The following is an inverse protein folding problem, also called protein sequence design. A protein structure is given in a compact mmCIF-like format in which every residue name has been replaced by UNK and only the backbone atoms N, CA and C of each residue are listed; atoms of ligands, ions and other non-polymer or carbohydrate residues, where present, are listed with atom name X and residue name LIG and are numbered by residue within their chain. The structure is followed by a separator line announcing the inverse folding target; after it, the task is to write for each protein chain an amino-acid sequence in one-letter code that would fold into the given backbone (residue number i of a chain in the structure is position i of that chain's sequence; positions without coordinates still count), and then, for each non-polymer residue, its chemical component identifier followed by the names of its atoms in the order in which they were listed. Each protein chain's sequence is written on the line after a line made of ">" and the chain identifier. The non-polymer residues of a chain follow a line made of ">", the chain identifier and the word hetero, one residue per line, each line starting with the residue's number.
data_IF_516120019145
#
_entry.id   IF_516120019145
#
_cell.length_a   1.000
_cell.length_b   1.000
_cell.length_c   1.000
_cell.angle_alpha   90.00
_cell.angle_beta   90.00
_cell.angle_gamma   90.00
#
_symmetry.space_group_name_H-M   'P 1'
#
loop_
_entity.id
_entity.type
_entity.pdbx_description
1 polymer ?
#
# COMPACT_ATOMS: atom_id res chain seq x y z
N UNK A 1 -18.57 2.69 9.39
CA UNK A 1 -18.62 4.32 9.28
C UNK A 1 -17.90 5.04 10.31
N UNK A 2 -17.24 4.54 11.55
CA UNK A 2 -16.02 5.10 11.72
C UNK A 2 -15.23 5.40 11.08
N UNK A 3 -14.66 4.08 10.23
CA UNK A 3 -13.44 3.84 9.61
C UNK A 3 -13.41 4.77 8.35
N UNK A 4 -14.71 4.92 7.81
CA UNK A 4 -15.18 5.96 6.37
C UNK A 4 -14.58 7.39 7.12
N UNK A 5 -14.89 7.92 8.14
CA UNK A 5 -15.28 9.27 8.66
C UNK A 5 -13.24 9.45 9.07
N UNK A 6 -12.80 8.45 9.60
CA UNK A 6 -11.69 8.82 9.73
C UNK A 6 -10.36 8.75 8.78
N UNK A 7 -10.56 7.80 7.83
CA UNK A 7 -9.81 7.83 6.42
C UNK A 7 -10.61 9.30 5.62
N UNK A 8 -11.44 9.71 5.72
CA UNK A 8 -12.08 10.86 5.25
C UNK A 8 -11.43 12.05 5.87
N UNK A 9 -11.51 12.18 7.06
CA UNK A 9 -10.70 13.44 7.97
C UNK A 9 -9.48 13.41 7.79
N UNK A 10 -8.99 11.97 7.60
CA UNK A 10 -7.13 11.94 7.47
C UNK A 10 -7.13 12.75 6.09
N UNK A 11 -8.07 12.40 4.77
CA UNK A 11 -7.68 13.37 3.43
C UNK A 11 -7.41 14.04 3.93
N UNK A 12 -8.81 14.86 4.20
CA UNK A 12 -9.16 16.55 4.22
C UNK A 12 -7.83 17.31 4.82
N UNK A 13 -7.25 16.81 6.08
CA UNK A 13 -5.95 16.69 6.71
C UNK A 13 -4.87 16.78 6.15
N UNK A 14 -4.39 16.24 4.76
CA UNK A 14 -3.44 15.94 4.49
C UNK A 14 -2.57 15.03 5.42
N UNK A 15 -2.87 14.31 6.35
CA UNK A 15 -2.07 13.53 7.39
C UNK A 15 -2.66 12.36 6.87
N UNK A 16 -2.09 12.04 5.84
CA UNK A 16 -2.38 10.55 5.34
C UNK A 16 -1.47 9.73 5.56
N UNK A 17 -0.28 9.92 6.61
CA UNK A 17 0.66 8.96 7.45
C UNK A 17 0.42 9.06 9.15
N UNK A 18 0.24 8.14 9.38
CA UNK A 18 0.15 7.50 10.95
C UNK A 18 1.14 7.44 11.13
N UNK A 19 1.11 7.67 12.83
CA UNK A 19 2.36 7.67 14.13
C UNK A 19 2.08 5.84 14.33
N UNK A 20 3.22 5.22 14.87
CA UNK A 20 3.17 3.87 15.63
C UNK A 20 1.94 3.68 16.50
N UNK A 21 1.50 4.46 17.25
CA UNK A 21 0.55 4.55 18.34
C UNK A 21 -0.68 4.16 17.37
N UNK A 22 -1.00 5.38 16.63
CA UNK A 22 -2.61 5.43 15.47
C UNK A 22 -2.57 3.91 14.97
N UNK A 23 -1.50 3.90 14.45
CA UNK A 23 -1.47 2.22 13.61
C UNK A 23 -1.90 1.11 14.71
N UNK A 24 -1.16 0.96 15.73
CA UNK A 24 -1.53 -0.38 16.77
C UNK A 24 -2.45 0.22 17.09
N UNK A 25 -2.81 0.89 17.56
CA UNK A 25 -4.30 1.04 18.21
C UNK A 25 -5.38 0.45 17.11
N UNK A 26 -5.25 1.57 15.80
CA UNK A 26 -6.43 0.82 14.82
C UNK A 26 -6.35 -0.67 14.33
N UNK A 27 -5.30 -1.03 14.17
CA UNK A 27 -5.38 -2.27 13.85
C UNK A 27 -5.24 -3.37 14.44
N UNK A 28 -5.42 -3.45 16.05
CA UNK A 28 -5.32 -3.93 17.16
C UNK A 28 -4.34 -4.74 17.08
N UNK A 29 -2.46 -4.75 16.85
CA UNK A 29 -1.48 -5.21 16.64
C UNK A 29 -0.71 -5.02 17.80
N UNK A 30 0.08 -5.89 18.02
CA UNK A 30 1.32 -5.56 18.96
C UNK A 30 2.24 -4.99 18.18
N UNK A 31 2.41 -3.72 19.21
CA UNK A 31 4.20 -3.17 18.77
C UNK A 31 5.35 -3.85 18.26
N UNK A 32 4.91 -5.22 18.80
CA UNK A 32 6.77 -5.84 18.49
C UNK A 32 6.00 -6.97 16.95
N UNK A 33 5.30 -7.12 16.88
CA UNK A 33 4.92 -7.78 15.58
C UNK A 33 5.28 -6.50 14.60
N UNK A 34 4.81 -5.38 14.88
CA UNK A 34 4.91 -4.05 13.81
C UNK A 34 6.84 -3.80 13.43
N UNK A 35 7.29 -4.02 15.05
CA UNK A 35 8.83 -4.22 14.48
C UNK A 35 9.22 -5.12 14.13
N UNK A 36 8.86 -6.49 13.91
CA UNK A 36 8.96 -7.30 13.21
C UNK A 36 8.93 -7.40 11.40
N UNK A 37 7.94 -6.24 10.90
CA UNK A 37 7.68 -6.24 10.02
C UNK A 37 8.46 -5.59 9.35
N UNK A 38 8.92 -4.52 10.48
CA UNK A 38 9.73 -3.41 10.04
C UNK A 38 11.23 -4.12 9.58
N UNK A 39 11.68 -5.08 10.44
CA UNK A 39 12.71 -5.77 10.22
C UNK A 39 13.05 -6.15 9.51
N UNK A 40 12.20 -7.24 8.90
CA UNK A 40 12.03 -7.87 8.06
C UNK A 40 11.82 -7.09 6.21
N UNK A 41 11.64 -5.57 6.42
CA UNK A 41 11.58 -4.43 5.38
C UNK A 41 10.12 -5.07 4.34
N UNK A 42 9.30 -5.55 5.35
CA UNK A 42 7.41 -6.06 4.85
C UNK A 42 6.72 -4.45 4.96
N UNK A 43 7.21 -3.73 6.30
CA UNK A 43 6.26 -2.41 6.05
C UNK A 43 7.63 -1.46 6.23
N UNK A 44 7.70 -0.07 5.70
CA UNK A 44 8.51 0.68 5.86
C UNK A 44 7.81 1.90 6.01
N UNK A 45 8.05 2.25 7.15
CA UNK A 45 8.06 3.75 7.84
C UNK A 45 8.82 4.66 7.16
N UNK A 46 8.06 6.12 7.19
CA UNK A 46 9.40 7.06 7.08
C UNK A 46 9.69 8.00 8.47
N UNK A 47 11.29 7.91 8.47
CA UNK A 47 11.49 8.52 9.83
C UNK A 47 11.54 10.25 9.67
N UNK A 48 11.52 10.78 10.31
CA UNK A 48 11.10 12.09 10.70
C UNK A 48 12.69 12.65 11.55
N UNK A 49 13.57 13.34 10.97
CA UNK A 49 14.62 13.77 11.78
C UNK A 49 14.27 14.21 13.24
N UNK A 50 13.15 15.18 13.09
CA UNK A 50 13.21 15.95 14.20
C UNK A 50 11.44 16.42 14.33
N UNK A 51 10.88 15.46 15.35
CA UNK A 51 11.65 14.82 16.41
C UNK A 51 11.69 13.36 15.89
N UNK A 52 12.36 12.42 16.08
CA UNK A 52 12.71 11.12 15.83
C UNK A 52 10.91 10.53 15.39
N UNK A 53 10.17 10.45 14.50
CA UNK A 53 9.15 10.04 14.83
C UNK A 53 8.93 9.03 13.34
N UNK A 54 8.41 7.79 13.95
CA UNK A 54 7.94 7.06 12.49
C UNK A 54 6.54 7.10 11.75
N UNK A 55 6.72 7.56 10.75
CA UNK A 55 4.87 7.62 9.69
C UNK A 55 5.08 6.52 9.24
N UNK A 56 3.99 6.25 9.21
CA UNK A 56 3.37 4.86 8.23
C UNK A 56 2.22 5.66 6.70
N UNK A 57 3.03 5.93 5.35
CA UNK A 57 1.85 6.31 4.66
C UNK A 57 1.00 5.46 4.30
N UNK A 58 -0.16 5.77 3.71
CA UNK A 58 -1.24 4.76 3.31
C UNK A 58 -0.55 3.69 2.03
N UNK A 59 0.30 4.09 1.88
CA UNK A 59 0.43 2.71 0.53
C UNK A 59 1.16 1.46 1.87
N UNK A 60 1.88 2.02 3.04
CA UNK A 60 2.14 0.68 4.00
C UNK A 60 1.13 0.72 4.54
N UNK A 61 -0.13 1.45 4.98
CA UNK A 61 -1.22 0.85 6.07
C UNK A 61 -1.71 0.08 5.00
N UNK A 62 -2.09 0.13 3.79
CA UNK A 62 -2.87 -0.35 3.32
C UNK A 62 -2.07 -2.10 3.03
N UNK A 63 -0.39 -2.38 3.09
CA UNK A 63 0.20 -3.05 2.94
C UNK A 63 -0.30 -4.04 5.07
N UNK A 64 -0.03 -2.83 5.15
CA UNK A 64 -0.43 -3.57 7.00
C UNK A 64 -1.68 -4.72 7.06
N UNK A 65 -3.16 -3.22 6.42
CA UNK A 65 -4.12 -4.26 6.42
C UNK A 65 -4.23 -5.63 6.09
N UNK A 66 -3.25 -5.75 4.83
CA UNK A 66 -3.19 -6.97 4.01
C UNK A 66 -2.45 -7.65 4.87
N UNK A 67 -1.36 -7.37 4.85
CA UNK A 67 -0.64 -8.45 6.36
C UNK A 67 -1.05 -8.86 7.38
N UNK A 68 -1.89 -8.18 8.15
CA UNK A 68 -2.96 -8.52 9.04
C UNK A 68 -3.62 -9.59 9.10
N UNK A 69 -4.39 -9.51 7.71
CA UNK A 69 -5.34 -10.60 6.98
C UNK A 69 -4.75 -11.67 6.89
N UNK A 70 -4.01 -11.37 6.13
CA UNK A 70 -3.02 -13.07 5.88
C UNK A 70 -2.44 -13.66 6.78
N UNK A 71 -1.65 -13.09 8.04
CA UNK A 71 -1.77 -13.62 9.09
C UNK A 71 -2.23 -14.07 10.47
N UNK A 72 -3.47 -13.60 10.87
CA UNK A 72 -4.56 -13.52 12.00
C UNK A 72 -5.50 -14.97 11.13
N UNK A 73 -5.93 -14.20 9.81
CA UNK A 73 -7.17 -14.85 9.60
C UNK A 73 -6.70 -15.90 8.66
N UNK A 74 -5.79 -16.12 7.97
CA UNK A 74 -5.30 -17.03 6.97
C UNK A 74 -3.92 -18.02 7.37
N UNK A 75 -3.38 -17.18 8.80
CA UNK A 75 -2.07 -18.09 9.17
C UNK A 75 -0.91 -18.40 8.30
N UNK A 76 -1.05 -17.39 7.64
CA UNK A 76 0.71 -17.17 6.73
C UNK A 76 1.55 -16.39 7.33
N UNK A 77 2.76 -17.30 7.24
CA UNK A 77 3.91 -16.98 8.28
C UNK A 77 4.30 -15.18 7.38
N UNK A 78 5.27 -14.98 8.28
CA UNK A 78 5.91 -13.87 7.23
C UNK A 78 6.55 -13.98 5.92
N UNK A 79 7.38 -15.12 5.72
CA UNK A 79 8.10 -15.17 4.44
C UNK A 79 7.04 -15.36 3.45
N UNK A 80 6.14 -16.16 3.96
CA UNK A 80 5.06 -16.26 2.92
C UNK A 80 4.21 -15.08 2.62
N UNK A 81 3.72 -14.10 3.69
CA UNK A 81 3.49 -13.20 3.37
C UNK A 81 4.41 -11.86 2.38
N UNK A 82 5.76 -12.28 2.66
CA UNK A 82 6.70 -11.57 1.70
C UNK A 82 6.50 -11.97 0.22
N UNK A 83 6.50 -13.11 -0.13
CA UNK A 83 6.26 -13.80 -1.24
C UNK A 83 4.64 -13.21 -2.22
N UNK A 84 3.64 -13.36 -1.21
CA UNK A 84 2.43 -12.87 -1.53
C UNK A 84 2.97 -10.85 -1.88
N UNK A 85 3.04 -10.39 -0.86
CA UNK A 85 3.41 -8.61 -1.27
C UNK A 85 4.17 -8.67 -2.66
N UNK A 86 5.46 -9.28 -2.88
CA UNK A 86 6.06 -8.93 -3.98
C UNK A 86 5.06 -9.51 -5.38
N UNK A 87 4.95 -10.06 -5.05
CA UNK A 87 3.57 -11.13 -6.20
C UNK A 87 2.24 -9.92 -6.69
N UNK A 88 1.96 -9.88 -5.46
CA UNK A 88 0.54 -8.49 -5.69
C UNK A 88 1.46 -7.22 -6.34
N UNK A 89 2.80 -7.04 -6.72
CA UNK A 89 3.49 -5.61 -6.65
C UNK A 89 3.89 -6.11 -8.14
N UNK A 90 4.68 -7.42 -8.26
CA UNK A 90 4.41 -7.41 -10.07
C UNK A 90 3.27 -7.80 -10.68
N UNK A 91 2.41 -8.17 -10.46
CA UNK A 91 0.83 -7.76 -10.82
C UNK A 91 0.51 -6.37 -10.82
N UNK A 92 0.73 -5.85 -10.21
CA UNK A 92 0.54 -4.28 -10.39
C UNK A 92 1.66 -3.77 -11.49
N UNK A 93 2.65 -3.90 -11.63
CA UNK A 93 3.63 -3.20 -12.29
C UNK A 93 3.07 -4.12 -14.14
N UNK A 94 2.98 -5.31 -14.16
CA UNK A 94 2.39 -5.73 -15.19
C UNK A 94 0.88 -4.78 -15.85
N UNK A 95 0.00 -5.16 -15.12
CA UNK A 95 -1.28 -3.86 -15.02
C UNK A 95 -0.63 -2.83 -15.77
N UNK A 96 0.41 -1.78 -14.98
CA UNK A 96 0.64 -0.77 -15.69
C UNK A 96 1.02 -0.75 -16.77
N UNK A 97 2.09 -1.65 -17.21
CA UNK A 97 2.75 -1.68 -18.65
C UNK A 97 1.52 -2.15 -19.70
N UNK A 98 0.88 -3.28 -19.55
CA UNK A 98 -0.84 -3.32 -20.13
C UNK A 98 -0.89 -2.33 -20.50
N UNK A 99 -1.49 -1.32 -19.40
CA UNK A 99 -2.34 0.18 -19.95
C UNK A 99 -1.50 0.83 -20.44
N UNK A 100 -0.50 1.14 -20.43
CA UNK A 100 0.31 1.85 -21.31
C UNK A 100 0.30 1.21 -22.89
N UNK A 101 0.36 0.28 -22.69
CA UNK A 101 0.69 -0.24 -24.01
C UNK A 101 -1.07 -0.52 -25.17
N UNK A 102 -1.99 -0.34 -24.53
CA UNK A 102 -3.14 0.12 -24.66
C UNK A 102 -3.40 1.63 -25.24
N UNK A 103 -3.16 2.24 -24.26
CA UNK A 103 -3.17 3.96 -24.69
C UNK A 103 -2.38 4.25 -26.15
N UNK A 104 -1.05 3.30 -26.41
CA UNK A 104 -0.51 3.48 -27.50
C UNK A 104 -0.77 3.08 -28.24
N UNK A 105 -1.95 1.81 -28.50
CA UNK A 105 -2.36 1.42 -29.74
C UNK A 105 -3.49 1.61 -29.74
N UNK A 106 -4.20 2.43 -28.99
CA UNK A 106 -5.40 3.20 -29.16
C UNK A 106 -5.36 4.66 -29.61
N UNK A 107 -4.05 5.07 -29.53
CA UNK A 107 -3.77 6.75 -30.26
C UNK A 107 -3.35 6.32 -31.91
N UNK A 108 -2.41 5.13 -31.84
CA UNK A 108 -2.29 4.68 -33.32
C UNK A 108 -3.31 4.41 -33.93
N UNK A 109 -4.21 4.04 -33.39
CA UNK A 109 -5.77 3.31 -34.35
C UNK A 109 -6.15 4.39 -34.33
N UNK A 110 -6.20 5.80 -34.02
CA UNK A 110 -6.94 6.50 -33.99
C UNK A 110 -6.33 7.51 -35.04
N UNK A 111 -5.25 7.45 -35.07
CA UNK A 111 -4.24 8.47 -35.87
C UNK A 111 -4.39 7.68 -37.16
N UNK A 112 -4.53 6.57 -36.96
CA UNK A 112 -4.67 5.57 -38.65
C UNK A 112 -6.07 5.50 -39.30
N UNK A 113 -7.30 5.98 -38.30
CA UNK A 113 -8.65 5.90 -38.80
C UNK A 113 -8.75 7.40 -39.17
N UNK A 114 -7.82 8.86 -38.52
CA UNK A 114 -7.84 9.98 -38.87
C UNK A 114 -7.53 10.21 -40.48
N UNK A 115 -6.48 9.16 -40.91
CA UNK A 115 -6.05 8.99 -42.59
C UNK A 115 -6.26 8.41 -43.24
N UNK A 116 -7.71 7.47 -43.02
CA UNK A 116 -8.57 6.77 -43.82
C UNK A 116 -9.46 7.87 -44.20
N UNK A 117 -9.87 9.19 -43.72
CA UNK A 117 -10.86 10.01 -43.89
C UNK A 117 -10.13 10.96 -44.26
#
# INVERSE_FOLDING_TARGET
>A
MVLHTIMKKNSQNKKESWTVTEVVEFFQIEETFLSELEEEEIVCPICQERPTTKLFPPSELEKLRLVKILHEDMGVNLPGIEVILRMRQSMFDMRKQFDVILEDLMQNLQEALKKEL
#
